data_IF_670062137991
#
_entry.id   IF_670062137991
#
_cell.length_a   1.000
_cell.length_b   1.000
_cell.length_c   1.000
_cell.angle_alpha   90.00
_cell.angle_beta   90.00
_cell.angle_gamma   90.00
#
_symmetry.space_group_name_H-M   'P 1'
#
loop_
_entity.id
_entity.type
_entity.pdbx_description
1 polymer ?
#
# COMPACT_ATOMS: atom_id res chain seq x y z
N UNK A 1 -88.68 13.73 23.89
CA UNK A 1 -88.71 13.70 24.90
C UNK A 1 -87.96 13.70 26.11
N UNK A 2 -87.70 14.56 26.51
CA UNK A 2 -86.69 14.45 27.74
C UNK A 2 -85.23 13.90 27.75
N UNK A 3 -84.65 14.50 27.61
CA UNK A 3 -83.12 15.19 28.44
C UNK A 3 -82.93 13.95 29.86
N UNK A 4 -81.85 13.83 29.72
CA UNK A 4 -81.08 13.64 31.12
C UNK A 4 -79.37 13.93 30.69
N UNK A 5 -78.61 14.60 31.31
CA UNK A 5 -77.75 14.89 31.85
C UNK A 5 -76.58 14.32 32.72
N UNK A 6 -75.75 13.59 31.98
CA UNK A 6 -74.89 13.22 33.49
C UNK A 6 -73.35 13.82 33.16
N UNK A 7 -72.94 14.63 34.11
CA UNK A 7 -71.66 15.54 34.01
C UNK A 7 -70.65 13.65 34.53
N UNK A 8 -69.62 13.97 33.74
CA UNK A 8 -68.30 13.49 33.90
C UNK A 8 -67.44 14.22 34.28
N UNK A 9 -66.69 14.07 35.35
CA UNK A 9 -65.64 14.73 36.30
C UNK A 9 -64.21 14.37 35.59
N UNK A 10 -63.63 15.10 34.77
CA UNK A 10 -62.01 15.01 34.34
C UNK A 10 -61.17 14.87 35.51
N UNK A 11 -60.68 13.76 35.89
CA UNK A 11 -59.20 13.76 36.66
C UNK A 11 -58.04 13.63 35.98
N UNK A 12 -57.27 14.94 35.58
CA UNK A 12 -56.04 14.74 35.06
C UNK A 12 -55.00 14.21 35.95
N UNK A 13 -54.58 13.35 34.87
CA UNK A 13 -53.24 12.13 35.38
C UNK A 13 -52.31 12.70 34.76
N UNK A 14 -51.19 13.60 35.71
CA UNK A 14 -49.97 14.65 35.28
C UNK A 14 -48.73 13.12 35.03
N UNK A 15 -48.80 12.66 33.63
CA UNK A 15 -47.82 11.57 33.57
C UNK A 15 -46.43 12.23 33.26
N UNK A 16 -45.72 12.23 34.53
CA UNK A 16 -44.29 12.89 34.37
C UNK A 16 -43.68 12.30 33.47
N UNK A 17 -42.79 12.65 31.93
CA UNK A 17 -42.42 12.37 31.27
C UNK A 17 -40.51 11.79 32.09
N UNK A 18 -40.19 11.23 32.27
CA UNK A 18 -38.64 10.27 32.63
C UNK A 18 -37.95 10.28 30.69
N UNK A 19 -37.28 11.55 30.75
CA UNK A 19 -36.58 11.55 30.13
C UNK A 19 -35.29 11.00 29.71
N UNK A 20 -35.38 9.82 29.53
CA UNK A 20 -34.31 9.26 29.56
C UNK A 20 -33.48 9.42 28.68
N UNK A 21 -32.15 9.90 28.69
CA UNK A 21 -30.90 9.92 27.87
C UNK A 21 -30.31 8.74 27.53
N UNK A 22 -30.95 8.48 26.26
CA UNK A 22 -30.36 7.64 25.40
C UNK A 22 -28.89 8.00 25.18
N UNK A 23 -27.72 7.33 25.88
CA UNK A 23 -26.49 7.21 25.62
C UNK A 23 -25.98 6.93 24.18
N UNK A 24 -25.47 7.77 23.78
CA UNK A 24 -25.21 7.88 21.97
C UNK A 24 -23.99 6.78 22.52
N UNK A 25 -23.69 5.72 21.46
CA UNK A 25 -22.61 5.09 20.70
C UNK A 25 -21.32 5.61 20.92
N UNK A 26 -20.74 5.79 21.71
CA UNK A 26 -19.55 6.46 21.70
C UNK A 26 -18.13 5.63 20.60
N UNK A 27 -17.98 6.02 18.93
CA UNK A 27 -17.14 5.69 17.76
C UNK A 27 -17.89 6.21 16.70
N UNK A 28 -17.78 6.88 15.98
CA UNK A 28 -17.91 7.67 14.82
C UNK A 28 -16.91 8.88 15.38
N UNK A 29 -15.53 8.99 14.96
CA UNK A 29 -14.81 9.91 14.83
C UNK A 29 -15.20 10.60 13.36
N UNK A 30 -15.71 11.59 13.51
CA UNK A 30 -15.97 12.38 12.24
C UNK A 30 -14.24 12.81 11.78
N UNK A 31 -14.02 12.92 10.44
CA UNK A 31 -12.65 13.73 10.42
C UNK A 31 -12.51 14.44 10.88
N UNK A 32 -11.30 14.64 11.67
CA UNK A 32 -10.69 15.81 12.74
C UNK A 32 -10.03 16.91 11.40
N UNK A 33 -11.04 17.59 10.65
CA UNK A 33 -11.11 18.99 10.22
C UNK A 33 -10.29 20.15 11.04
N UNK A 34 -9.00 20.24 10.39
CA UNK A 34 -8.17 21.24 11.04
C UNK A 34 -7.86 21.11 12.35
N UNK A 35 -7.53 20.26 12.92
CA UNK A 35 -5.88 20.50 13.81
C UNK A 35 -4.91 20.23 13.32
N UNK A 36 -4.01 21.36 13.15
CA UNK A 36 -2.47 21.39 12.74
C UNK A 36 -1.72 20.00 13.68
N UNK A 37 -1.19 18.99 12.58
CA UNK A 37 -0.39 18.52 12.93
C UNK A 37 0.76 18.70 13.84
N UNK A 38 0.80 18.47 14.96
CA UNK A 38 1.77 19.20 16.24
C UNK A 38 2.76 18.02 16.12
N UNK A 39 2.63 16.86 16.15
CA UNK A 39 3.54 15.70 16.62
C UNK A 39 3.30 14.80 15.53
N UNK A 40 4.33 15.36 14.41
CA UNK A 40 4.05 14.25 13.30
C UNK A 40 4.92 12.94 13.87
N UNK A 41 4.73 11.87 13.42
CA UNK A 41 5.04 10.81 13.20
C UNK A 41 6.27 10.16 12.20
N UNK A 42 6.94 10.21 12.61
CA UNK A 42 8.65 10.21 11.78
C UNK A 42 8.79 8.95 10.87
N UNK A 43 8.73 9.05 10.00
CA UNK A 43 9.07 7.70 9.21
C UNK A 43 10.42 7.57 8.85
N UNK A 44 10.86 6.43 9.49
CA UNK A 44 12.77 6.32 9.45
C UNK A 44 13.41 5.56 8.02
N UNK A 45 14.20 5.31 7.96
CA UNK A 45 14.80 4.48 7.19
C UNK A 45 15.33 3.67 7.94
N UNK A 46 15.00 2.02 7.54
CA UNK A 46 15.09 1.01 7.64
C UNK A 46 16.66 0.81 8.71
N UNK A 47 17.91 1.06 8.69
CA UNK A 47 18.93 1.17 8.99
C UNK A 47 19.06 2.49 10.22
N UNK A 48 18.08 3.23 9.89
CA UNK A 48 18.16 4.41 10.96
C UNK A 48 17.04 3.87 12.32
N UNK A 49 16.94 2.83 12.57
CA UNK A 49 15.81 2.27 13.34
C UNK A 49 17.09 1.46 14.21
N UNK A 50 16.92 1.18 15.40
CA UNK A 50 17.36 0.67 16.53
C UNK A 50 17.11 -1.38 16.55
N UNK A 51 17.81 -1.81 16.52
CA UNK A 51 17.11 -3.25 16.49
C UNK A 51 16.00 -3.67 17.30
N UNK A 52 15.45 -3.07 18.91
CA UNK A 52 14.19 -3.22 19.24
C UNK A 52 13.43 -2.65 18.12
N UNK A 53 13.92 -1.35 17.98
CA UNK A 53 12.51 -0.71 17.11
C UNK A 53 12.00 -1.72 15.91
N UNK A 54 12.86 -2.21 15.14
CA UNK A 54 12.85 -2.65 13.97
C UNK A 54 12.39 -4.22 14.18
N UNK A 55 12.75 -4.63 15.63
CA UNK A 55 11.51 -5.86 16.63
C UNK A 55 10.29 -5.61 16.37
N UNK A 56 10.14 -4.36 16.98
CA UNK A 56 9.04 -3.69 17.51
C UNK A 56 7.96 -3.72 16.23
N UNK A 57 8.65 -3.27 14.88
CA UNK A 57 7.81 -3.22 13.50
C UNK A 57 7.46 -4.75 12.96
N UNK A 58 8.81 -6.04 12.98
CA UNK A 58 8.24 -6.73 12.68
C UNK A 58 6.93 -7.57 13.28
N UNK A 59 7.29 -7.63 14.97
CA UNK A 59 5.84 -8.15 15.94
C UNK A 59 5.31 -7.31 15.62
N UNK A 60 4.32 -6.53 14.99
CA UNK A 60 3.51 -5.68 15.11
C UNK A 60 3.02 -6.30 13.53
N UNK A 61 3.75 -6.41 12.40
CA UNK A 61 3.80 -7.49 10.91
C UNK A 61 3.15 -8.31 11.81
N UNK A 62 3.49 -8.91 11.95
CA UNK A 62 3.29 -10.59 12.63
C UNK A 62 2.23 -10.62 13.41
N UNK A 63 1.86 -9.53 14.50
CA UNK A 63 0.26 -9.53 15.31
C UNK A 63 -0.73 -9.21 13.89
N UNK A 64 -0.46 -8.35 12.98
CA UNK A 64 -1.41 -8.52 11.95
C UNK A 64 -1.91 -9.47 11.07
N UNK A 65 -0.96 -10.12 10.60
CA UNK A 65 -0.67 -11.47 9.85
C UNK A 65 -1.81 -12.47 11.13
N UNK A 66 -1.61 -12.38 12.54
CA UNK A 66 -2.88 -13.50 13.25
C UNK A 66 -3.66 -13.18 13.90
N UNK A 67 -3.99 -11.61 13.27
CA UNK A 67 -5.07 -10.79 14.10
C UNK A 67 -6.17 -10.96 12.74
N UNK A 68 -7.68 -11.52 12.89
CA UNK A 68 -8.72 -11.55 12.05
C UNK A 68 -8.83 -10.57 11.09
N UNK A 69 -9.23 -10.91 10.22
CA UNK A 69 -9.27 -9.65 8.76
C UNK A 69 -10.41 -9.40 8.85
N UNK A 70 -10.62 -8.03 8.74
CA UNK A 70 -12.35 -7.45 8.37
C UNK A 70 -12.96 -7.73 7.13
N UNK A 71 -12.78 -8.47 6.30
CA UNK A 71 -13.08 -8.35 4.93
C UNK A 71 -13.34 -9.64 4.40
N UNK A 72 -13.02 -10.38 5.33
CA UNK A 72 -13.72 -12.13 4.94
C UNK A 72 -14.82 -12.71 4.36
N UNK A 73 -15.83 -11.94 4.91
CA UNK A 73 -17.17 -12.50 4.21
C UNK A 73 -16.79 -11.84 2.44
N UNK A 74 -16.28 -10.63 1.96
CA UNK A 74 -16.13 -9.95 0.82
C UNK A 74 -14.75 -10.85 -0.11
N UNK A 75 -14.14 -11.35 0.62
CA UNK A 75 -12.81 -12.05 -0.08
C UNK A 75 -12.69 -13.15 0.75
N UNK A 76 -12.97 -14.67 0.07
CA UNK A 76 -12.79 -15.94 0.59
C UNK A 76 -11.49 -16.04 1.17
N UNK A 77 -9.98 -15.14 0.14
CA UNK A 77 -8.66 -15.94 0.63
C UNK A 77 -8.51 -14.55 2.20
N UNK A 78 -9.52 -13.89 2.74
CA UNK A 78 -8.98 -13.17 4.13
C UNK A 78 -8.96 -13.70 4.74
N UNK A 79 -7.98 -13.68 5.93
CA UNK A 79 -8.05 -14.44 6.98
C UNK A 79 -7.54 -13.58 8.62
N UNK A 80 -6.86 -13.17 8.28
CA UNK A 80 -6.04 -11.84 9.08
C UNK A 80 -6.07 -10.54 7.97
N UNK A 81 -5.69 -9.37 9.15
CA UNK A 81 -5.71 -7.64 8.95
C UNK A 81 -4.66 -7.54 7.57
N UNK A 82 -3.63 -8.73 7.82
CA UNK A 82 -2.82 -8.24 6.47
C UNK A 82 -3.28 -8.72 5.39
N UNK A 83 -3.50 -9.63 5.48
CA UNK A 83 -4.30 -10.17 4.00
C UNK A 83 -5.83 -9.19 3.39
N UNK A 84 -6.38 -8.63 4.38
CA UNK A 84 -7.25 -7.42 4.19
C UNK A 84 -6.89 -6.15 3.35
N UNK A 85 -4.89 -5.73 3.27
CA UNK A 85 -4.46 -5.32 2.49
C UNK A 85 -3.99 -5.76 1.40
N UNK A 86 -3.75 -6.63 1.21
CA UNK A 86 -3.51 -8.19 0.19
C UNK A 86 -5.09 -7.81 -1.06
N UNK A 87 -5.94 -8.34 -0.16
CA UNK A 87 -7.21 -8.21 -1.40
C UNK A 87 -7.34 -7.20 -1.49
N UNK A 88 -7.58 -5.70 -1.05
CA UNK A 88 -7.91 -4.48 -1.38
C UNK A 88 -6.75 -4.59 -2.74
N UNK A 89 -5.42 -4.44 -2.58
CA UNK A 89 -4.65 -4.09 -3.71
C UNK A 89 -5.31 -5.04 -4.96
N UNK A 90 -4.97 -6.57 -4.49
CA UNK A 90 -5.54 -7.07 -5.91
C UNK A 90 -6.76 -7.09 -6.13
N UNK A 91 -7.50 -6.60 -5.93
CA UNK A 91 -8.74 -5.84 -5.94
C UNK A 91 -9.14 -4.73 -6.76
N UNK A 92 -7.61 -3.62 -7.07
CA UNK A 92 -8.00 -2.63 -7.56
C UNK A 92 -7.06 -2.40 -8.51
N UNK A 93 -5.99 -3.61 -8.53
CA UNK A 93 -4.89 -3.62 -9.37
C UNK A 93 -5.16 -2.48 -10.29
N UNK A 94 -6.50 -2.59 -10.97
CA UNK A 94 -6.31 -2.60 -12.71
C UNK A 94 -6.60 -1.57 -12.76
N UNK A 95 -7.14 -0.73 -11.84
CA UNK A 95 -7.31 0.31 -11.50
C UNK A 95 -6.36 1.71 -10.80
N UNK A 96 -5.66 1.26 -10.05
CA UNK A 96 -4.71 2.40 -9.45
C UNK A 96 -3.33 2.50 -9.94
N UNK A 97 -2.83 1.49 -11.00
CA UNK A 97 -2.10 1.60 -11.91
C UNK A 97 -1.94 1.85 -13.02
N UNK A 98 -0.53 2.75 -13.71
CA UNK A 98 -0.55 3.61 -14.55
C UNK A 98 -1.93 4.28 -14.95
N UNK A 99 -1.78 5.45 -13.54
CA UNK A 99 -2.72 6.02 -13.83
C UNK A 99 -2.54 7.32 -12.82
N UNK A 100 -3.27 8.55 -13.31
CA UNK A 100 -3.15 10.30 -12.21
C UNK A 100 -3.08 9.80 -11.18
N UNK A 101 -3.25 8.93 -10.11
CA UNK A 101 -3.66 8.61 -8.43
C UNK A 101 -3.17 7.54 -7.97
N UNK A 102 -2.38 6.80 -8.91
CA UNK A 102 -1.38 5.89 -8.57
C UNK A 102 -0.80 6.55 -7.19
N UNK A 103 0.27 7.68 -6.53
CA UNK A 103 1.31 7.98 -5.93
C UNK A 103 -0.22 8.33 -4.75
N UNK A 104 -0.81 8.92 -5.00
CA UNK A 104 -1.83 9.64 -3.44
C UNK A 104 -2.98 8.33 -3.25
N UNK A 105 -3.18 7.19 -3.91
CA UNK A 105 -4.13 5.70 -3.29
C UNK A 105 -3.08 5.47 -2.38
N UNK A 106 -1.54 4.83 -3.19
CA UNK A 106 -0.66 4.37 -2.46
C UNK A 106 -0.50 5.03 -1.38
N UNK A 107 -0.11 6.26 -1.12
CA UNK A 107 -0.37 6.85 0.33
C UNK A 107 -1.20 7.03 1.26
N UNK A 108 -2.56 6.56 0.72
CA UNK A 108 -3.32 6.41 1.56
C UNK A 108 -3.52 5.23 2.39
N UNK A 109 -3.32 4.16 1.27
CA UNK A 109 -2.78 2.37 1.36
C UNK A 109 -1.78 2.55 2.59
N UNK A 110 -0.70 3.09 2.73
CA UNK A 110 0.18 3.03 3.46
C UNK A 110 -0.46 3.60 4.80
N UNK A 111 -1.02 4.67 4.50
CA UNK A 111 -1.19 5.10 5.92
C UNK A 111 -2.49 4.37 6.65
N UNK A 112 -3.20 3.69 6.21
CA UNK A 112 -4.55 2.91 6.49
C UNK A 112 -3.72 1.89 7.11
N UNK A 113 -2.86 1.03 6.81
CA UNK A 113 -1.72 0.02 7.15
C UNK A 113 -0.99 0.49 8.08
N UNK A 114 -0.19 1.69 8.42
CA UNK A 114 -0.23 2.59 9.24
C UNK A 114 -1.02 2.64 10.42
N UNK A 115 -1.96 2.63 10.30
CA UNK A 115 -3.11 2.93 11.44
C UNK A 115 -3.74 1.43 11.95
N UNK A 116 -3.76 0.62 10.99
CA UNK A 116 -4.30 -0.87 11.49
C UNK A 116 -2.94 -1.48 12.69
N UNK A 117 -1.73 -1.11 12.11
CA UNK A 117 -0.04 -1.37 13.13
C UNK A 117 -0.42 -0.89 14.37
N UNK A 118 -0.74 0.48 14.07
CA UNK A 118 -1.42 1.44 15.56
C UNK A 118 -2.29 1.02 16.43
N UNK A 119 -3.40 0.57 15.64
CA UNK A 119 -4.83 0.29 16.89
C UNK A 119 -4.92 -0.94 16.80
N UNK A 120 -4.25 -1.50 15.72
CA UNK A 120 -4.96 -3.43 16.54
C UNK A 120 -3.01 -3.79 16.88
N UNK A 121 -2.12 -3.74 17.05
CA UNK A 121 -0.61 -4.50 17.04
C UNK A 121 -0.37 -3.38 18.02
N UNK A 122 -0.72 -1.46 18.40
CA UNK A 122 -0.34 -1.34 19.70
C UNK A 122 1.05 -0.72 19.31
N UNK A 123 2.00 -0.39 17.83
CA UNK A 123 2.69 -0.16 16.89
C UNK A 123 2.86 1.53 17.38
N UNK A 124 4.15 1.88 17.58
CA UNK A 124 4.48 3.15 18.78
C UNK A 124 4.98 4.15 17.08
N UNK A 125 5.38 3.29 16.13
CA UNK A 125 6.69 3.85 15.59
C UNK A 125 5.62 4.18 14.07
N UNK A 126 6.18 5.26 13.11
CA UNK A 126 5.87 5.44 11.77
C UNK A 126 6.44 3.96 11.00
N UNK A 127 5.63 3.39 9.51
CA UNK A 127 6.07 2.43 8.61
C UNK A 127 7.73 3.11 8.08
N UNK A 128 8.90 2.43 8.50
CA UNK A 128 9.85 2.48 7.83
C UNK A 128 10.00 2.66 6.28
N UNK A 129 10.99 2.67 5.89
CA UNK A 129 11.09 2.41 4.42
C UNK A 129 12.34 2.34 4.20
N UNK A 130 12.38 1.46 3.04
CA UNK A 130 13.80 0.68 2.27
C UNK A 130 14.59 2.03 1.59
N UNK A 131 15.53 2.68 1.89
CA UNK A 131 16.39 3.21 0.70
C UNK A 131 17.69 2.54 0.07
N UNK A 132 17.04 2.11 -0.50
CA UNK A 132 17.47 1.07 -2.04
C UNK A 132 19.02 1.80 -2.89
N UNK A 133 18.42 3.03 -2.75
CA UNK A 133 19.88 3.78 -3.44
C UNK A 133 21.47 2.89 -2.74
N UNK A 134 21.15 3.07 -1.51
CA UNK A 134 22.64 2.68 -0.57
C UNK A 134 22.71 1.54 -0.67
N UNK A 135 21.92 0.53 -1.70
CA UNK A 135 22.00 -0.75 -1.34
C UNK A 135 22.31 -0.98 -2.96
N UNK A 136 22.09 -0.64 -3.82
CA UNK A 136 21.96 -0.12 -5.87
C UNK A 136 23.26 -0.40 -6.36
N UNK A 137 24.38 0.14 -5.46
CA UNK A 137 25.81 0.63 -5.97
C UNK A 137 26.13 -1.14 -7.06
N UNK A 138 26.47 -2.18 -5.82
CA UNK A 138 26.55 -3.26 -6.06
C UNK A 138 26.01 -4.33 -6.07
N UNK A 139 25.73 -5.44 -6.54
CA UNK A 139 25.19 -6.64 -6.41
C UNK A 139 25.48 -7.24 -4.98
N UNK A 140 26.58 -7.09 -4.95
CA UNK A 140 26.85 -7.75 -3.65
C UNK A 140 26.41 -6.52 -2.24
N UNK A 141 26.18 -5.17 -2.24
CA UNK A 141 25.27 -4.46 -1.63
C UNK A 141 23.90 -4.90 -1.62
N UNK A 142 23.41 -4.93 -2.78
CA UNK A 142 21.88 -5.38 -3.01
C UNK A 142 21.97 -6.56 -2.14
N UNK A 143 22.49 -7.68 -2.14
CA UNK A 143 22.17 -9.04 -1.38
C UNK A 143 22.73 -9.21 0.18
N UNK A 144 23.19 -8.01 0.68
CA UNK A 144 23.73 -7.59 1.76
C UNK A 144 22.91 -6.50 2.44
N UNK A 145 21.99 -5.97 2.02
CA UNK A 145 20.82 -5.12 2.29
C UNK A 145 20.18 -5.53 3.97
N UNK A 146 20.25 -4.87 4.71
CA UNK A 146 19.77 -4.87 6.11
C UNK A 146 18.28 -5.30 5.91
N UNK A 147 17.45 -4.89 4.84
CA UNK A 147 15.94 -5.44 4.74
C UNK A 147 15.74 -6.84 4.56
N UNK A 148 17.24 -7.49 4.37
CA UNK A 148 17.58 -8.86 3.85
C UNK A 148 18.01 -9.59 5.24
N UNK A 149 18.29 -8.96 6.18
CA UNK A 149 18.88 -9.79 7.07
C UNK A 149 17.66 -10.92 7.65
N UNK A 150 18.32 -11.62 8.15
CA UNK A 150 17.28 -12.77 9.34
C UNK A 150 17.23 -12.98 10.28
N UNK A 151 17.76 -11.85 10.83
CA UNK A 151 17.74 -11.59 12.75
C UNK A 151 16.79 -10.27 12.95
N UNK A 152 17.27 -9.25 12.23
CA UNK A 152 16.29 -8.01 12.72
C UNK A 152 16.32 -7.21 10.85
N UNK A 153 15.93 -8.10 10.04
CA UNK A 153 15.27 -7.42 8.35
C UNK A 153 14.19 -8.57 8.37
N UNK A 154 13.76 -9.04 6.97
CA UNK A 154 12.43 -9.26 6.63
C UNK A 154 12.94 -10.49 6.06
N UNK A 155 14.05 -11.22 6.51
CA UNK A 155 14.38 -12.67 6.04
C UNK A 155 14.98 -12.54 4.32
N UNK A 156 16.01 -13.77 3.90
CA UNK A 156 16.86 -13.25 2.73
C UNK A 156 16.14 -13.86 1.60
N UNK A 157 16.51 -14.56 0.32
CA UNK A 157 16.18 -14.98 -1.15
C UNK A 157 15.18 -16.32 -0.83
N UNK A 158 14.71 -16.74 -1.78
CA UNK A 158 13.71 -18.09 -1.81
C UNK A 158 15.14 -19.27 -2.03
N UNK A 159 14.72 -20.44 -1.50
CA UNK A 159 15.59 -21.39 -2.46
C UNK A 159 15.22 -21.80 -3.73
N UNK A 160 16.81 -21.82 -4.15
CA UNK A 160 16.72 -22.00 -6.00
C UNK A 160 15.77 -22.75 -6.43
N UNK A 161 14.84 -22.47 -7.64
CA UNK A 161 13.79 -23.23 -8.24
C UNK A 161 14.25 -23.05 -10.13
N UNK A 162 14.42 -24.45 -10.58
CA UNK A 162 14.85 -23.99 -12.23
C UNK A 162 13.40 -23.64 -12.75
N UNK A 163 12.62 -24.13 -12.42
CA UNK A 163 11.01 -24.28 -12.67
C UNK A 163 10.11 -23.93 -11.59
N UNK A 164 9.64 -22.44 -11.43
CA UNK A 164 8.75 -22.48 -10.60
C UNK A 164 7.59 -22.74 -10.89
N UNK A 165 6.90 -23.33 -12.16
CA UNK A 165 6.06 -23.45 -12.36
C UNK A 165 4.64 -22.45 -12.21
N UNK A 166 5.15 -20.74 -11.62
CA UNK A 166 4.64 -20.03 -11.07
C UNK A 166 4.51 -19.16 -12.22
N UNK A 167 2.95 -18.47 -13.38
CA UNK A 167 3.28 -17.95 -13.71
C UNK A 167 2.57 -16.83 -13.22
N UNK A 168 3.20 -15.17 -12.82
CA UNK A 168 2.79 -14.32 -12.44
C UNK A 168 1.60 -13.57 -13.62
N UNK A 169 0.96 -14.31 -14.30
CA UNK A 169 0.00 -14.01 -15.31
C UNK A 169 -1.07 -14.77 -14.93
N UNK A 170 -2.31 -13.92 -14.56
CA UNK A 170 -3.90 -14.16 -14.54
C UNK A 170 -4.10 -14.49 -16.23
N UNK A 171 -4.38 -15.56 -16.48
CA UNK A 171 -4.50 -16.03 -17.86
C UNK A 171 -5.69 -15.09 -18.52
N UNK A 172 -6.17 -13.84 -18.20
CA UNK A 172 -7.36 -13.02 -18.53
C UNK A 172 -6.39 -11.71 -18.23
N UNK A 173 -5.80 -11.23 -17.81
CA UNK A 173 -5.48 -9.67 -17.24
C UNK A 173 -4.74 -9.05 -18.42
N UNK A 174 -4.36 -7.83 -18.47
CA UNK A 174 -3.95 -7.03 -19.30
C UNK A 174 -1.98 -7.11 -19.07
N UNK A 175 -2.03 -7.17 -17.67
CA UNK A 175 -0.78 -7.26 -17.30
C UNK A 175 -0.12 -8.36 -16.79
N UNK A 176 -0.65 -9.76 -18.11
CA UNK A 176 -0.21 -11.07 -18.30
C UNK A 176 1.33 -11.07 -19.07
N UNK A 177 1.42 -9.79 -19.49
CA UNK A 177 3.10 -9.46 -20.47
C UNK A 177 4.06 -9.05 -19.28
N UNK A 178 3.82 -8.55 -18.06
CA UNK A 178 5.01 -8.39 -17.33
C UNK A 178 5.39 -9.71 -16.46
N UNK A 179 5.11 -11.13 -17.05
CA UNK A 179 5.79 -12.07 -16.94
C UNK A 179 7.02 -11.95 -17.19
N UNK A 180 8.33 -12.12 -16.24
CA UNK A 180 9.30 -12.11 -16.63
C UNK A 180 9.80 -13.59 -16.95
N UNK A 181 10.60 -14.02 -18.16
CA UNK A 181 10.92 -15.13 -18.97
C UNK A 181 11.21 -16.63 -17.66
N UNK A 182 10.35 -17.47 -18.44
CA UNK A 182 10.77 -18.54 -17.43
C UNK A 182 11.95 -18.65 -17.19
N UNK A 183 13.29 -18.62 -18.41
CA UNK A 183 14.35 -19.47 -18.12
C UNK A 183 15.55 -17.76 -18.02
N UNK A 184 14.99 -17.21 -17.00
CA UNK A 184 16.24 -15.96 -17.06
C UNK A 184 16.92 -16.53 -16.32
N UNK A 185 18.38 -16.62 -16.93
CA UNK A 185 19.83 -17.52 -16.39
C UNK A 185 20.40 -16.66 -15.62
N UNK A 186 19.85 -15.11 -15.17
CA UNK A 186 19.60 -14.39 -13.56
C UNK A 186 19.08 -15.02 -12.71
N UNK A 187 18.28 -15.71 -12.61
CA UNK A 187 17.37 -16.48 -11.28
C UNK A 187 18.44 -16.74 -10.50
N UNK A 188 18.07 -16.19 -8.92
CA UNK A 188 18.52 -16.66 -7.83
C UNK A 188 18.05 -17.66 -6.82
N UNK A 189 16.84 -17.85 -6.94
CA UNK A 189 15.47 -17.89 -5.97
C UNK A 189 14.58 -18.56 -6.80
N UNK A 190 13.19 -18.23 -6.26
CA UNK A 190 12.04 -18.90 -6.83
C UNK A 190 11.12 -19.71 -5.74
N UNK A 191 11.73 -20.55 -4.39
CA UNK A 191 11.24 -21.00 -3.66
C UNK A 191 10.99 -20.00 -2.57
N UNK A 192 10.23 -21.29 -1.96
CA UNK A 192 9.85 -20.12 -0.10
C UNK A 192 11.54 -19.47 0.67
N UNK A 193 10.84 -18.73 1.03
CA UNK A 193 11.63 -18.07 2.12
C UNK A 193 12.14 -18.88 3.16
N UNK A 194 12.97 -19.19 3.60
CA UNK A 194 13.23 -20.57 4.59
C UNK A 194 14.12 -19.88 5.89
N UNK A 195 14.31 -18.19 5.81
CA UNK A 195 14.89 -17.93 6.98
C UNK A 195 14.54 -16.64 7.12
N UNK A 196 14.69 -15.95 8.21
CA UNK A 196 14.40 -14.85 9.43
C UNK A 196 12.96 -14.80 10.21
N UNK A 197 12.21 -13.61 9.96
CA UNK A 197 11.24 -13.26 11.08
C UNK A 197 9.82 -14.07 10.17
N UNK A 198 10.00 -14.04 9.07
CA UNK A 198 8.65 -14.53 7.85
C UNK A 198 8.94 -15.61 6.52
N UNK A 199 9.89 -16.64 7.71
CA UNK A 199 10.08 -17.93 7.02
C UNK A 199 8.67 -18.57 7.33
N UNK A 200 7.92 -18.40 8.40
CA UNK A 200 6.73 -19.29 8.36
C UNK A 200 5.71 -18.35 8.11
N UNK A 201 5.43 -17.47 7.33
CA UNK A 201 4.38 -16.35 6.51
C UNK A 201 3.99 -17.25 5.61
N UNK A 202 2.40 -17.59 5.96
CA UNK A 202 1.52 -18.13 4.72
C UNK A 202 0.74 -16.96 4.13
N UNK A 203 1.19 -16.86 2.85
CA UNK A 203 0.67 -15.73 2.01
C UNK A 203 -0.85 -16.81 1.52
N UNK A 204 -1.91 -15.74 1.38
CA UNK A 204 -3.05 -16.47 1.92
C UNK A 204 -3.90 -16.17 0.43
N UNK A 205 -3.74 -15.56 -0.80
CA UNK A 205 -4.07 -15.25 -1.74
C UNK A 205 -2.60 -14.93 -2.97
N UNK A 206 -3.12 -15.02 -4.18
CA UNK A 206 -2.60 -15.13 -5.48
C UNK A 206 -1.88 -16.29 -5.70
N UNK A 207 -0.68 -16.16 -6.48
CA UNK A 207 -0.58 -15.18 -6.88
C UNK A 207 -1.37 -14.58 -8.20
N UNK A 208 -0.80 -13.28 -8.91
CA UNK A 208 -2.06 -13.27 -9.95
C UNK A 208 -3.43 -12.14 -9.13
N UNK A 209 -4.66 -12.19 -9.81
CA UNK A 209 -5.68 -11.22 -9.48
C UNK A 209 -6.84 -12.19 -8.90
N UNK A 210 -6.67 -13.14 -8.04
CA UNK A 210 -7.12 -13.77 -7.22
C UNK A 210 -7.50 -13.67 -6.12
N UNK A 211 -8.45 -13.48 -5.36
CA UNK A 211 -9.13 -13.18 -4.16
C UNK A 211 -9.24 -14.98 -3.38
N UNK A 212 -9.10 -15.21 -4.03
CA UNK A 212 -9.36 -16.67 -3.60
C UNK A 212 -8.43 -17.40 -2.85
N UNK A 213 -9.19 -18.13 -1.52
CA UNK A 213 -7.60 -18.67 -0.64
C UNK A 213 -7.12 -19.66 -1.18
N UNK A 214 -5.82 -19.09 -1.42
CA UNK A 214 -4.93 -20.03 -2.04
C UNK A 214 -3.55 -20.26 -1.53
N UNK A 215 -3.29 -20.84 -0.23
CA UNK A 215 -2.35 -20.57 0.82
C UNK A 215 -0.91 -21.35 0.27
N UNK A 216 -0.28 -20.68 0.82
CA UNK A 216 1.66 -21.45 0.03
C UNK A 216 2.11 -19.94 0.60
N UNK A 217 3.78 -20.65 0.65
CA UNK A 217 4.40 -20.15 1.43
C UNK A 217 4.90 -18.81 0.96
N UNK A 218 5.73 -17.40 1.64
CA UNK A 218 6.45 -16.43 1.25
C UNK A 218 7.53 -17.15 0.47
N UNK A 219 7.38 -16.26 -1.34
CA UNK A 219 8.30 -16.77 -2.22
C UNK A 219 9.18 -15.64 -2.69
N UNK A 220 10.32 -15.64 -3.09
CA UNK A 220 11.24 -14.87 -3.06
C UNK A 220 12.61 -15.41 -4.36
N UNK A 221 13.03 -13.99 -5.75
CA UNK A 221 13.72 -14.76 -6.36
C UNK A 221 14.83 -13.10 -6.42
N UNK A 222 15.41 -12.99 -5.36
CA UNK A 222 16.16 -11.64 -5.45
C UNK A 222 16.62 -11.74 -6.61
N UNK A 223 16.85 -10.33 -7.22
CA UNK A 223 17.43 -10.52 -8.60
C UNK A 223 18.40 -9.12 -8.38
N UNK A 224 19.36 -8.69 -8.14
CA UNK A 224 19.89 -8.01 -7.83
C UNK A 224 20.50 -7.19 -9.59
N UNK A 225 20.79 -8.10 -10.44
CA UNK A 225 21.11 -7.20 -12.23
C UNK A 225 19.96 -6.34 -12.40
N UNK A 226 18.63 -6.49 -12.46
CA UNK A 226 17.75 -5.72 -12.30
C UNK A 226 17.50 -4.05 -12.05
N UNK A 227 17.82 -4.26 -10.58
CA UNK A 227 18.01 -3.10 -9.95
C UNK A 227 18.90 -1.69 -10.33
N UNK A 228 20.34 -2.12 -10.15
CA UNK A 228 21.49 -1.10 -10.13
C UNK A 228 21.26 -0.06 -11.31
N UNK A 229 19.90 -0.20 -12.03
CA UNK A 229 20.08 1.00 -13.13
C UNK A 229 19.10 1.90 -12.18
N UNK A 230 17.83 1.75 -11.88
CA UNK A 230 16.65 2.00 -11.61
C UNK A 230 16.14 2.30 -10.25
N UNK A 231 17.25 2.02 -9.35
CA UNK A 231 17.05 1.88 -7.92
C UNK A 231 18.40 2.92 -7.33
N UNK A 232 19.60 3.17 -8.27
CA UNK A 232 20.94 4.22 -7.89
C UNK A 232 20.48 5.31 -7.72
N UNK A 233 21.19 6.51 -6.75
CA UNK A 233 21.18 7.67 -6.50
C UNK A 233 20.90 8.64 -8.13
N UNK A 234 21.52 8.33 -9.45
CA UNK A 234 21.36 9.15 -10.29
C UNK A 234 19.78 8.88 -10.29
N UNK A 235 19.25 7.58 -10.26
CA UNK A 235 17.72 7.91 -10.82
C UNK A 235 16.86 8.76 -9.99
N UNK A 236 17.20 8.35 -8.56
CA UNK A 236 16.73 9.29 -7.61
C UNK A 236 16.95 10.59 -8.00
N UNK A 237 17.91 11.19 -8.57
CA UNK A 237 18.18 12.75 -8.81
C UNK A 237 17.26 13.08 -9.38
N UNK A 238 17.32 12.23 -10.67
CA UNK A 238 16.13 12.40 -12.15
C UNK A 238 14.96 12.27 -11.67
N UNK A 239 14.17 11.25 -10.72
CA UNK A 239 12.98 11.94 -10.10
C UNK A 239 12.73 12.56 -9.27
N UNK A 240 13.83 13.29 -8.59
CA UNK A 240 13.62 14.43 -8.30
C UNK A 240 13.24 15.71 -8.58
N UNK A 241 13.94 15.62 -10.03
CA UNK A 241 14.28 16.89 -10.96
C UNK A 241 13.42 17.09 -11.76
N UNK A 242 11.89 16.51 -11.63
CA UNK A 242 10.78 16.57 -12.70
C UNK A 242 10.33 17.94 -12.49
N UNK A 243 9.71 18.64 -13.19
CA UNK A 243 9.04 19.63 -13.30
C UNK A 243 7.89 19.48 -12.71
N UNK A 244 7.33 18.68 -12.57
CA UNK A 244 5.47 19.06 -12.66
C UNK A 244 5.19 17.17 -12.08
N UNK A 245 4.24 16.93 -11.51
CA UNK A 245 3.43 15.78 -10.97
C UNK A 245 3.72 14.86 -12.34
N UNK A 246 2.97 15.44 -13.20
CA UNK A 246 2.67 14.33 -14.76
C UNK A 246 4.06 13.67 -15.39
N UNK A 247 4.92 14.20 -15.15
CA UNK A 247 6.57 14.23 -15.33
C UNK A 247 7.09 12.92 -14.59
N UNK A 248 6.76 13.45 -12.98
CA UNK A 248 7.44 12.55 -11.60
C UNK A 248 6.27 11.39 -11.31
N UNK A 249 5.23 11.07 -11.76
CA UNK A 249 4.50 10.39 -11.35
C UNK A 249 4.91 9.26 -12.53
N UNK A 250 4.98 9.90 -13.93
CA UNK A 250 5.26 8.69 -14.51
C UNK A 250 6.89 7.93 -14.80
N UNK A 251 7.55 8.81 -13.87
CA UNK A 251 8.77 8.55 -14.25
C UNK A 251 9.40 7.55 -12.84
N UNK A 252 8.08 7.89 -11.71
CA UNK A 252 8.00 6.91 -10.75
C UNK A 252 7.54 5.25 -11.33
N UNK A 253 6.57 5.35 -11.70
CA UNK A 253 5.63 4.34 -12.04
C UNK A 253 6.12 3.35 -13.76
N UNK A 254 6.93 4.56 -14.23
CA UNK A 254 7.49 3.81 -15.73
C UNK A 254 6.84 4.49 -16.81
N UNK A 255 7.43 5.21 -17.76
CA UNK A 255 6.49 5.10 -19.13
C UNK A 255 6.70 4.09 -20.17
N UNK A 256 7.34 3.07 -19.56
CA UNK A 256 7.28 1.62 -20.38
C UNK A 256 7.45 0.79 -19.05
N UNK A 257 6.54 -0.49 -19.12
CA UNK A 257 6.70 -1.83 -17.94
C UNK A 257 8.68 -2.12 -17.60
N UNK A 258 8.55 -1.69 -16.67
CA UNK A 258 9.78 -2.59 -16.13
C UNK A 258 11.47 -1.45 -15.58
N UNK A 259 10.95 0.29 -16.36
CA UNK A 259 11.87 0.65 -16.86
C UNK A 259 11.30 1.73 -15.35
N UNK A 260 11.65 1.47 -14.14
CA UNK A 260 10.90 2.65 -13.14
C UNK A 260 11.46 2.31 -11.69
N UNK A 261 12.12 2.96 -10.82
CA UNK A 261 12.09 2.90 -9.47
C UNK A 261 11.10 1.76 -8.95
N UNK A 262 9.89 2.25 -9.24
CA UNK A 262 8.53 1.70 -8.61
C UNK A 262 8.90 -0.07 -8.95
N UNK A 263 8.79 -0.55 -10.38
CA UNK A 263 9.10 -1.74 -11.09
C UNK A 263 10.44 -2.40 -11.09
N UNK A 264 11.32 -1.81 -10.39
CA UNK A 264 12.66 -2.30 -10.48
C UNK A 264 12.73 -2.51 -8.70
N UNK A 265 12.13 -2.13 -7.89
CA UNK A 265 12.32 -2.38 -6.73
C UNK A 265 10.96 -4.23 -6.35
N UNK A 266 10.16 -3.88 -7.13
CA UNK A 266 9.27 -5.00 -7.06
C UNK A 266 9.99 -6.33 -7.64
N UNK A 267 10.55 -5.60 -9.16
CA UNK A 267 11.67 -6.77 -9.09
C UNK A 267 12.98 -7.74 -9.22
N UNK A 268 13.44 -6.59 -8.52
CA UNK A 268 14.46 -6.81 -7.76
C UNK A 268 14.52 -7.48 -6.73
N UNK A 269 13.09 -7.38 -6.14
CA UNK A 269 12.92 -8.69 -4.90
C UNK A 269 12.12 -10.00 -5.13
N UNK A 270 11.15 -9.62 -6.17
CA UNK A 270 10.22 -11.10 -6.51
C UNK A 270 10.94 -11.70 -8.00
N UNK A 271 11.94 -11.18 -8.57
CA UNK A 271 12.33 -11.80 -9.55
C UNK A 271 11.39 -12.36 -10.60
N UNK A 272 11.42 -13.81 -11.28
CA UNK A 272 10.90 -14.58 -11.84
C UNK A 272 9.68 -14.67 -11.28
N UNK A 273 9.37 -15.43 -9.67
CA UNK A 273 8.37 -16.19 -9.46
C UNK A 273 8.12 -15.51 -7.61
N UNK A 274 8.70 -14.45 -7.09
CA UNK A 274 8.58 -14.12 -5.71
C UNK A 274 7.49 -12.89 -5.86
N UNK A 275 6.61 -13.00 -4.96
CA UNK A 275 5.42 -12.41 -4.70
C UNK A 275 5.72 -10.78 -4.69
N UNK A 276 6.25 -10.16 -4.48
CA UNK A 276 7.23 -8.58 -5.17
C UNK A 276 7.08 -8.63 -6.40
N UNK A 277 7.12 -9.40 -7.46
CA UNK A 277 6.93 -9.24 -8.64
C UNK A 277 5.58 -9.51 -9.23
N UNK A 278 4.64 -9.78 -8.47
CA UNK A 278 3.39 -9.97 -8.88
C UNK A 278 2.76 -8.85 -8.61
N UNK A 279 2.38 -7.89 -10.14
CA UNK A 279 1.32 -6.88 -9.89
C UNK A 279 0.15 -6.56 -9.00
N UNK A 280 -0.42 -7.72 -9.10
CA UNK A 280 -1.72 -7.81 -8.17
C UNK A 280 -1.45 -8.07 -6.51
N UNK A 281 -0.71 -9.11 -6.25
CA UNK A 281 -0.55 -10.22 -4.67
C UNK A 281 0.30 -9.48 -4.48
N UNK A 282 1.74 -8.62 -5.16
CA UNK A 282 2.71 -8.52 -4.03
C UNK A 282 2.63 -7.94 -2.64
N UNK A 283 1.29 -6.97 -2.31
CA UNK A 283 1.29 -6.79 -0.69
C UNK A 283 1.59 -7.88 -0.07
N UNK A 284 1.22 -9.09 -0.18
CA UNK A 284 1.75 -10.75 0.25
C UNK A 284 3.31 -10.27 1.15
N UNK A 285 3.89 -9.81 0.37
CA UNK A 285 5.38 -9.84 1.09
C UNK A 285 5.37 -8.46 1.66
N UNK A 286 5.79 -8.85 2.87
CA UNK A 286 6.28 -7.66 3.81
C UNK A 286 7.41 -6.23 3.52
N UNK A 287 8.03 -6.73 2.30
CA UNK A 287 8.76 -5.63 1.87
C UNK A 287 8.37 -4.39 1.25
N UNK A 288 7.15 -4.99 0.59
CA UNK A 288 6.06 -4.11 -0.17
C UNK A 288 5.74 -2.61 0.21
N UNK A 289 5.52 -3.04 2.01
CA UNK A 289 5.18 -1.85 2.68
C UNK A 289 6.72 -0.50 2.78
N UNK A 290 7.52 -1.43 2.73
CA UNK A 290 9.14 -0.41 2.73
C UNK A 290 9.36 0.21 1.83
N UNK A 291 8.98 -0.44 0.44
CA UNK A 291 8.88 -0.21 -0.80
C UNK A 291 8.26 0.80 -1.40
N UNK A 292 6.91 0.73 -1.01
CA UNK A 292 5.83 1.88 -1.35
C UNK A 292 6.26 2.94 -0.29
N UNK A 293 6.77 2.62 0.85
CA UNK A 293 7.15 4.11 2.26
C UNK A 293 8.41 4.81 1.10
N UNK A 294 9.65 4.20 0.44
CA UNK A 294 10.48 5.14 -0.45
C UNK A 294 9.77 5.85 -1.42
N UNK A 295 8.86 5.55 -2.15
CA UNK A 295 7.98 6.04 -3.30
C UNK A 295 7.76 7.40 -2.42
N UNK A 296 6.64 6.86 -1.50
CA UNK A 296 5.87 8.04 -0.67
C UNK A 296 6.72 9.21 -0.53
N UNK A 297 7.89 9.11 0.29
CA UNK A 297 8.98 9.72 0.72
C UNK A 297 9.41 10.46 -0.37
N UNK A 298 9.52 10.19 -1.60
CA UNK A 298 10.41 10.29 -2.78
C UNK A 298 8.98 11.39 -3.74
N UNK A 299 8.04 11.55 -3.00
CA UNK A 299 6.79 12.25 -3.27
C UNK A 299 6.60 13.35 -2.88
N UNK A 300 6.74 13.25 -1.26
CA UNK A 300 7.06 14.26 -0.10
C UNK A 300 8.22 15.05 -0.45
N UNK A 301 9.49 14.12 -0.78
CA UNK A 301 10.22 15.30 -1.08
C UNK A 301 10.43 16.76 -2.12
N UNK A 302 10.23 15.59 -3.39
CA UNK A 302 9.38 16.29 -4.45
C UNK A 302 8.80 17.73 -4.13
N UNK A 303 7.53 17.17 -3.25
CA UNK A 303 6.40 18.07 -3.01
C UNK A 303 6.75 19.26 -2.17
N UNK A 304 8.04 19.22 -1.02
CA UNK A 304 8.80 19.87 -0.45
C UNK A 304 9.62 20.80 -0.95
N UNK A 305 10.06 20.59 -1.58
CA UNK A 305 11.35 21.05 -2.90
C UNK A 305 10.43 22.40 -3.41
N UNK A 306 9.05 22.52 -3.85
CA UNK A 306 8.72 23.92 -4.11
C UNK A 306 7.38 23.58 -3.48
N UNK A 307 6.58 23.64 -2.17
CA UNK A 307 5.39 23.11 -2.15
C UNK A 307 4.26 24.40 -2.16
N UNK A 308 4.83 25.12 -2.78
CA UNK A 308 3.25 26.55 -3.13
C UNK A 308 3.31 25.97 -4.56
N UNK A 309 3.87 25.53 -5.39
CA UNK A 309 3.67 25.18 -6.84
C UNK A 309 3.22 23.84 -6.71
N UNK A 310 3.60 22.95 -5.58
CA UNK A 310 3.18 21.10 -6.20
C UNK A 310 2.35 20.81 -4.89
N UNK A 311 2.08 21.69 -3.84
CA UNK A 311 1.33 21.22 -3.25
C UNK A 311 -0.33 20.84 -3.70
N UNK A 312 -0.62 21.68 -4.91
CA UNK A 312 -1.90 21.30 -5.55
C UNK A 312 -1.84 20.77 -6.83
N UNK A 313 -0.65 20.26 -7.28
CA UNK A 313 0.00 20.00 -8.58
C UNK A 313 -0.56 18.29 -8.97
N UNK A 314 -1.47 17.87 -9.19
CA UNK A 314 -2.08 16.66 -9.63
C UNK A 314 -2.35 16.87 -11.16
N UNK A 315 -2.31 15.19 -11.61
CA UNK A 315 -3.14 14.96 -12.99
C UNK A 315 -2.71 14.08 -13.71
N UNK A 316 -3.40 13.59 -15.07
CA UNK A 316 -2.84 12.28 -15.51
C UNK A 316 -4.67 11.30 -15.31
N UNK A 317 -4.44 10.49 -16.49
CA UNK A 317 -5.72 9.38 -16.42
C UNK A 317 -6.22 9.01 -15.43
N UNK A 318 -7.55 8.48 -15.13
CA UNK A 318 -8.55 8.06 -14.45
C UNK A 318 -8.08 6.21 -15.03
N UNK A 319 -8.21 6.30 -16.00
CA UNK A 319 -7.80 4.85 -16.56
C UNK A 319 -6.69 4.23 -16.65
N UNK A 320 -6.39 2.86 -16.78
CA UNK A 320 -5.34 2.75 -16.53
C UNK A 320 -4.97 2.48 -18.25
N UNK A 321 -3.60 2.74 -18.22
CA UNK A 321 -2.73 2.91 -20.00
C UNK A 321 -3.20 3.79 -20.64
N UNK A 322 -4.01 4.47 -20.34
CA UNK A 322 -4.57 5.71 -21.19
C UNK A 322 -3.12 6.77 -21.25
N UNK A 323 -3.13 7.62 -22.58
CA UNK A 323 -2.31 8.83 -22.40
C UNK A 323 -2.04 9.47 -21.27
N UNK A 324 -0.59 9.51 -21.15
CA UNK A 324 0.82 9.18 -21.97
C UNK A 324 1.56 7.73 -21.73
N UNK A 325 0.69 6.75 -21.13
CA UNK A 325 1.45 5.84 -20.83
C UNK A 325 1.16 4.41 -21.98
N UNK A 326 0.06 4.81 -22.63
CA UNK A 326 0.19 4.26 -24.29
C UNK A 326 0.51 2.79 -24.41
N UNK A 327 0.71 2.03 -23.51
CA UNK A 327 1.53 0.64 -23.37
C UNK A 327 1.13 -0.34 -24.77
N UNK A 328 -0.28 -0.26 -25.16
CA UNK A 328 -1.21 -1.15 -25.96
C UNK A 328 -1.51 -0.36 -27.39
N UNK A 329 -0.99 0.59 -27.46
CA UNK A 329 -1.10 1.53 -28.94
C UNK A 329 -2.08 2.36 -28.88
N UNK A 330 -3.42 2.27 -28.92
CA UNK A 330 -4.43 2.92 -28.55
C UNK A 330 -4.88 3.67 -27.53
N UNK A 331 -4.74 4.96 -26.91
CA UNK A 331 -5.35 5.19 -25.72
C UNK A 331 -6.62 5.10 -25.28
N UNK A 332 -7.37 4.54 -24.58
CA UNK A 332 -8.73 4.57 -23.87
C UNK A 332 -9.16 5.85 -23.90
N UNK A 333 -10.43 5.78 -23.57
CA UNK A 333 -10.88 7.26 -22.96
C UNK A 333 -10.56 7.30 -21.73
N UNK A 334 -10.65 8.78 -21.47
CA UNK A 334 -10.17 8.64 -20.35
C UNK A 334 -10.69 10.22 -19.59
N UNK A 335 -10.63 10.47 -18.05
CA UNK A 335 -10.56 12.17 -17.80
C UNK A 335 -9.30 12.22 -17.11
N UNK A 336 -8.83 13.34 -16.76
CA UNK A 336 -7.19 13.64 -16.16
C UNK A 336 -8.17 13.93 -14.72
N UNK A 337 -7.47 13.16 -14.08
CA UNK A 337 -7.92 13.14 -12.68
C UNK A 337 -7.75 14.88 -12.00
N UNK A 338 -8.49 15.06 -10.60
CA UNK A 338 -8.61 16.45 -10.00
C UNK A 338 -8.31 16.25 -8.90
N UNK A 339 -8.29 17.37 -7.57
CA UNK A 339 -8.02 16.72 -5.93
C UNK A 339 -9.31 16.62 -5.93
N UNK A 340 -10.59 16.73 -6.72
CA UNK A 340 -11.67 16.28 -6.17
C UNK A 340 -11.93 14.62 -6.42
N UNK A 341 -10.81 14.56 -7.37
CA UNK A 341 -11.31 13.16 -7.89
C UNK A 341 -11.01 12.27 -6.61
N UNK A 342 -12.47 10.63 -6.63
CA UNK A 342 -12.71 9.89 -5.64
C UNK A 342 -11.54 8.78 -5.56
N UNK A 343 -11.18 8.67 -4.62
CA UNK A 343 -10.30 7.37 -5.20
C UNK A 343 -10.73 5.82 -3.91
N UNK A 344 -11.10 5.11 -4.58
CA UNK A 344 -11.35 3.64 -3.92
C UNK A 344 -10.53 3.16 -3.19
N UNK A 345 -11.04 2.97 -1.53
CA UNK A 345 -9.92 1.73 -0.91
C UNK A 345 -10.59 1.16 -0.35
N UNK A 346 -11.78 0.66 -0.89
CA UNK A 346 -12.50 -0.30 -0.86
C UNK A 346 -13.29 -0.17 0.96
N UNK A 347 -13.43 -1.58 1.51
CA UNK A 347 -13.94 -1.38 2.70
C UNK A 347 -13.11 -0.83 4.36
N UNK A 348 -11.78 -1.32 3.71
CA UNK A 348 -10.90 -0.25 4.90
C UNK A 348 -10.91 1.26 4.68
N UNK A 349 -10.86 1.83 3.62
CA UNK A 349 -10.44 2.89 3.76
C UNK A 349 -11.85 4.06 3.10
N UNK A 350 -12.58 3.36 2.59
CA UNK A 350 -13.84 3.73 1.70
C UNK A 350 -13.63 4.47 0.90
N UNK A 351 -14.25 5.50 -0.01
CA UNK A 351 -14.03 6.67 -0.95
C UNK A 351 -13.02 8.00 -0.17
N UNK A 352 -12.12 8.32 -0.99
CA UNK A 352 -11.59 9.44 0.01
C UNK A 352 -10.85 10.02 -1.56
N UNK A 353 -10.77 11.45 -1.45
CA UNK A 353 -10.70 12.42 -2.52
C UNK A 353 -9.03 12.47 -2.48
N UNK A 354 -8.17 12.57 -3.87
CA UNK A 354 -7.23 13.09 -3.90
C UNK A 354 -6.99 13.89 -3.31
N UNK A 355 -7.30 15.42 -2.76
CA UNK A 355 -7.32 16.43 -1.74
C UNK A 355 -6.87 16.29 -0.38
N UNK A 356 -6.94 15.01 -0.11
CA UNK A 356 -6.94 14.60 1.66
C UNK A 356 -5.55 13.82 0.95
N UNK A 357 -5.25 13.84 0.34
CA UNK A 357 -3.75 13.00 0.40
C UNK A 357 -2.56 13.54 -0.24
N UNK A 358 -2.83 14.75 -0.43
CA UNK A 358 -1.92 16.15 -1.23
C UNK A 358 -0.73 16.41 -0.04
N UNK A 359 -1.36 15.95 1.24
CA UNK A 359 -0.42 16.71 2.54
C UNK A 359 -0.07 15.91 3.64
N UNK A 360 0.76 15.54 3.53
CA UNK A 360 1.43 14.61 4.50
C UNK A 360 1.50 14.83 6.08
N UNK A 361 1.23 16.36 6.43
CA UNK A 361 1.43 17.07 7.33
C UNK A 361 -0.58 17.64 7.78
N UNK A 362 -1.10 17.24 7.08
CA UNK A 362 -2.49 17.58 6.92
C UNK A 362 -3.69 17.08 6.91
N UNK A 363 -4.59 17.67 7.30
CA UNK A 363 -5.74 16.30 7.21
C UNK A 363 -5.77 15.27 8.25
N UNK A 364 -6.35 14.01 7.85
CA UNK A 364 -6.09 12.95 8.64
C UNK A 364 -4.45 12.49 8.86
N UNK A 365 -3.66 13.02 7.89
CA UNK A 365 -2.46 12.74 7.71
C UNK A 365 -1.72 13.88 9.03
N UNK A 366 -0.46 12.54 10.08
CA UNK A 366 0.60 13.38 10.45
C UNK A 366 1.85 13.07 10.75
N UNK A 367 2.47 12.48 9.43
CA UNK A 367 3.48 11.91 9.67
C UNK A 367 4.97 12.68 8.65
N UNK A 368 6.05 12.50 8.64
CA UNK A 368 7.23 13.37 7.86
C UNK A 368 8.02 12.06 7.66
N UNK A 369 9.35 12.39 7.17
CA UNK A 369 10.14 11.63 6.77
C UNK A 369 11.60 11.97 7.57
N UNK A 370 12.39 11.12 7.86
CA UNK A 370 13.76 11.34 7.98
C UNK A 370 14.58 11.39 7.16
#
# INVERSE_FOLDING_TARGET
>A
MLWDSLLYSAALVVLGSAAGTLARPAGSTEPRADTPCAEPVVRKEWRALSSEQQQSYIDAVKCMQSTSGKTAELYSGVKSLYDDFQALHISQTDNIHWVGFFLPWHRYFLWLYEQELKTACKYTGGIPYWNWTLDADTNAKFLSSPVFDTVHGFGGNGGYVRDTGRSHAASSSKLSHIAMASDDPSATGGGCVADGPFADHQVSMGPGNSTAYNPHCLVRDINPSFVRQMLGKAESVQVLSQPDFWHFTRRIEGATMGNSCHSAGHGGVGGRAGEMSNPYSSPGDPIFYLHHGVLDKLWNEWQRKDWDARKADIGGPDTQFAYPYNYFGASPAYKNVTLDYEMNLGQIGGMKKISQAMDTMGGEFCYTYE
#
